data_IF_015118330155
#
_entry.id   IF_015118330155
#
_cell.length_a   1.000
_cell.length_b   1.000
_cell.length_c   1.000
_cell.angle_alpha   90.00
_cell.angle_beta   90.00
_cell.angle_gamma   90.00
#
_symmetry.space_group_name_H-M   'P 1'
#
loop_
_entity.id
_entity.type
_entity.pdbx_description
1 polymer ?
#
# COMPACT_ATOMS: atom_id res chain seq x y z
N UNK A 1 3.74 -2.62 23.74
CA UNK A 1 4.16 -3.86 23.29
C UNK A 1 2.57 -4.43 22.07
N UNK A 2 2.47 -3.61 21.31
CA UNK A 2 1.25 -4.51 20.37
C UNK A 2 2.27 -3.86 19.11
N UNK A 3 3.28 -4.23 19.13
CA UNK A 3 4.35 -3.91 17.62
C UNK A 3 5.27 -4.99 17.21
N UNK A 4 5.20 -6.04 18.26
CA UNK A 4 6.08 -6.74 18.10
C UNK A 4 5.80 -8.28 16.92
N UNK A 5 4.56 -8.41 16.88
CA UNK A 5 4.01 -9.86 15.85
C UNK A 5 3.78 -8.76 14.21
N UNK A 6 3.45 -7.40 14.27
CA UNK A 6 3.48 -6.81 12.68
C UNK A 6 5.12 -6.85 12.40
N UNK A 7 6.20 -6.28 13.12
CA UNK A 7 7.56 -6.07 12.72
C UNK A 7 8.12 -7.45 12.71
N UNK A 8 7.68 -8.78 13.24
CA UNK A 8 7.98 -10.02 13.21
C UNK A 8 7.58 -10.58 11.58
N UNK A 9 6.78 -10.57 11.28
CA UNK A 9 5.71 -10.92 10.08
C UNK A 9 6.33 -9.77 9.07
N UNK A 10 6.57 -8.78 9.03
CA UNK A 10 7.27 -7.83 8.45
C UNK A 10 8.79 -8.19 7.71
N UNK A 11 9.37 -8.46 8.85
CA UNK A 11 11.24 -9.19 8.81
C UNK A 11 10.84 -9.90 8.20
N UNK A 12 10.09 -11.28 8.52
CA UNK A 12 10.23 -12.47 7.74
C UNK A 12 10.00 -12.10 6.27
N UNK A 13 8.96 -11.63 5.92
CA UNK A 13 8.34 -11.16 4.49
C UNK A 13 9.63 -10.36 3.59
N UNK A 14 10.05 -9.26 4.17
CA UNK A 14 11.37 -8.80 3.82
C UNK A 14 12.62 -9.87 3.33
N UNK A 15 12.76 -10.36 4.40
CA UNK A 15 13.66 -11.40 4.21
C UNK A 15 13.49 -12.50 3.18
N UNK A 16 12.58 -13.65 3.28
CA UNK A 16 11.90 -14.48 2.10
C UNK A 16 12.30 -13.61 0.89
N UNK A 17 11.66 -12.35 0.30
CA UNK A 17 12.00 -11.48 -0.74
C UNK A 17 13.41 -11.59 -1.23
N UNK A 18 14.29 -11.18 -0.33
CA UNK A 18 15.50 -10.88 -0.41
C UNK A 18 16.46 -12.46 -0.65
N UNK A 19 15.96 -13.47 -0.27
CA UNK A 19 16.60 -14.77 -0.61
C UNK A 19 15.70 -15.12 -1.34
N UNK A 20 14.49 -14.72 -1.90
CA UNK A 20 14.24 -14.79 -3.68
C UNK A 20 15.13 -14.21 -4.51
N UNK A 21 15.93 -13.30 -4.49
CA UNK A 21 16.76 -12.97 -4.93
C UNK A 21 18.18 -13.36 -5.02
N UNK A 22 18.19 -14.37 -4.58
CA UNK A 22 19.47 -14.96 -4.40
C UNK A 22 20.51 -13.77 -3.82
N UNK A 23 20.19 -13.20 -2.94
CA UNK A 23 21.20 -11.92 -2.47
C UNK A 23 21.53 -12.48 -0.84
N UNK A 24 22.19 -12.25 -0.16
CA UNK A 24 22.52 -12.25 1.47
C UNK A 24 21.69 -11.31 1.84
N UNK A 25 20.62 -12.13 3.26
CA UNK A 25 20.08 -11.12 4.29
C UNK A 25 20.52 -10.49 5.39
N UNK A 26 21.90 -11.46 5.72
CA UNK A 26 22.50 -11.35 7.31
C UNK A 26 22.86 -9.81 7.69
N UNK A 27 22.96 -8.59 6.40
CA UNK A 27 22.90 -6.89 6.65
C UNK A 27 22.60 -6.28 6.57
N UNK A 28 20.89 -6.81 6.24
CA UNK A 28 19.56 -5.90 6.13
C UNK A 28 19.19 -5.02 7.28
N UNK A 29 18.87 -5.82 8.30
CA UNK A 29 18.51 -5.48 9.92
C UNK A 29 19.16 -4.49 10.54
N UNK A 30 19.35 -3.31 10.95
CA UNK A 30 19.99 -2.79 12.07
C UNK A 30 19.75 -3.36 13.81
N UNK A 31 21.23 -3.73 14.38
CA UNK A 31 20.85 -4.29 15.43
C UNK A 31 19.45 -3.84 16.46
N UNK A 32 19.02 -4.23 16.83
CA UNK A 32 17.63 -4.25 17.26
C UNK A 32 17.61 -2.93 18.35
N UNK A 33 17.61 -1.60 18.13
CA UNK A 33 17.59 -0.31 18.99
C UNK A 33 16.08 -0.22 18.55
N UNK A 34 15.50 -1.04 19.23
CA UNK A 34 13.52 -1.05 19.57
C UNK A 34 12.81 0.25 19.75
N UNK A 35 13.72 1.25 21.02
CA UNK A 35 14.04 2.55 21.37
C UNK A 35 13.71 3.84 20.09
N UNK A 36 14.07 3.23 19.25
CA UNK A 36 13.83 4.53 18.16
C UNK A 36 13.62 3.67 16.61
N UNK A 37 12.10 3.63 16.25
CA UNK A 37 11.55 3.22 14.94
C UNK A 37 12.07 3.93 14.09
N UNK A 38 12.22 5.21 13.88
CA UNK A 38 12.26 6.37 12.88
C UNK A 38 14.11 5.95 12.44
N UNK A 39 14.64 5.93 13.49
CA UNK A 39 15.83 5.95 13.37
C UNK A 39 16.21 4.35 12.57
N UNK A 40 16.06 3.64 12.97
CA UNK A 40 15.90 1.67 12.54
C UNK A 40 15.37 2.23 11.34
N UNK A 41 14.02 2.40 10.56
CA UNK A 41 13.84 2.24 9.16
C UNK A 41 14.49 3.06 8.66
N UNK A 42 14.91 4.79 8.67
CA UNK A 42 16.25 5.21 8.32
C UNK A 42 17.47 4.41 7.84
N UNK A 43 18.15 3.55 8.93
CA UNK A 43 19.20 3.01 8.23
C UNK A 43 18.47 1.43 7.67
N UNK A 44 17.86 0.78 7.80
CA UNK A 44 17.30 0.02 7.21
C UNK A 44 17.05 0.56 5.38
N UNK A 45 16.63 1.32 5.29
CA UNK A 45 16.34 1.96 4.16
C UNK A 45 17.69 2.19 3.33
N UNK A 46 18.77 2.51 4.11
CA UNK A 46 20.00 2.91 3.81
C UNK A 46 20.81 1.90 3.18
N UNK A 47 20.46 0.83 4.09
CA UNK A 47 21.34 -0.30 4.07
C UNK A 47 20.67 -0.97 2.93
N UNK A 48 19.42 -0.65 2.57
CA UNK A 48 18.90 -1.33 1.43
C UNK A 48 19.82 -0.90 -0.19
N UNK A 49 19.53 0.54 0.10
CA UNK A 49 20.26 1.10 -1.01
C UNK A 49 21.75 1.09 -1.31
N UNK A 50 22.32 0.71 -0.43
CA UNK A 50 23.83 0.36 -0.33
C UNK A 50 24.00 -0.96 -1.41
N UNK A 51 23.05 -1.72 -1.40
CA UNK A 51 23.38 -2.76 -2.10
C UNK A 51 22.21 -3.36 -3.14
N UNK A 52 21.28 -2.79 -3.17
CA UNK A 52 19.80 -2.75 -3.79
C UNK A 52 19.80 -2.11 -5.04
N UNK A 53 19.48 -1.93 -6.35
CA UNK A 53 18.75 -1.27 -6.99
C UNK A 53 17.57 -0.42 -6.83
N UNK A 54 17.07 0.87 -7.52
CA UNK A 54 16.12 0.98 -7.36
C UNK A 54 14.92 0.16 -7.12
N UNK A 55 14.69 -0.73 -8.15
CA UNK A 55 13.56 -1.35 -8.61
C UNK A 55 13.65 -2.60 -8.01
N UNK A 56 15.03 -3.43 -7.26
CA UNK A 56 14.90 -4.61 -6.67
C UNK A 56 14.45 -4.17 -5.33
N UNK A 57 14.57 -2.50 -4.27
CA UNK A 57 13.78 -2.24 -3.46
C UNK A 57 12.75 -2.09 -3.29
N UNK A 58 12.26 -1.37 -4.33
CA UNK A 58 10.39 -1.16 -4.90
C UNK A 58 10.13 -3.03 -4.84
N UNK A 59 10.41 -3.59 -5.30
CA UNK A 59 10.22 -5.42 -4.87
C UNK A 59 10.05 -5.90 -3.99
N UNK A 60 11.53 -5.54 -2.73
CA UNK A 60 11.33 -5.80 -1.87
C UNK A 60 10.60 -5.26 -0.71
N UNK A 61 10.24 -4.11 -0.38
CA UNK A 61 9.12 -3.33 0.11
C UNK A 61 7.93 -3.97 -0.83
N UNK A 62 7.55 -3.95 -1.84
CA UNK A 62 6.12 -4.75 -1.45
C UNK A 62 6.06 -5.75 -1.31
N UNK A 63 6.89 -6.81 -1.41
CA UNK A 63 6.28 -8.04 -0.86
C UNK A 63 5.97 -7.93 0.75
N UNK A 64 6.96 -7.17 1.36
CA UNK A 64 6.47 -6.62 3.01
C UNK A 64 4.77 -6.25 2.85
N UNK A 65 4.07 -5.99 2.05
CA UNK A 65 2.99 -5.53 2.34
C UNK A 65 1.77 -6.25 3.03
N UNK A 66 0.64 -5.61 3.73
CA UNK A 66 -0.33 -6.30 3.93
C UNK A 66 -1.51 -6.38 3.36
N UNK A 67 -1.71 -7.91 3.17
CA UNK A 67 -2.73 -8.51 2.71
C UNK A 67 -4.48 -7.85 2.60
N UNK A 68 -5.43 -7.82 1.37
CA UNK A 68 -6.61 -8.03 1.12
C UNK A 68 -6.92 -9.36 1.96
N UNK A 69 -8.09 -9.50 2.35
CA UNK A 69 -8.69 -10.58 3.18
C UNK A 69 -8.72 -11.75 1.80
N UNK A 70 -8.44 -13.12 1.64
CA UNK A 70 -8.36 -13.51 0.42
C UNK A 70 -9.50 -14.23 -0.38
N UNK A 71 -10.33 -14.37 0.85
CA UNK A 71 -11.72 -14.82 0.54
C UNK A 71 -12.38 -13.65 -0.47
N UNK A 72 -12.28 -12.70 -0.26
CA UNK A 72 -12.68 -11.67 -1.16
C UNK A 72 -12.65 -11.32 -2.43
N UNK A 73 -11.34 -12.02 -3.34
CA UNK A 73 -10.83 -11.66 -4.28
C UNK A 73 -10.91 -13.32 -4.66
N UNK A 74 -11.55 -14.01 -4.71
CA UNK A 74 -11.83 -15.57 -5.52
C UNK A 74 -12.89 -15.04 -6.67
N UNK A 75 -13.98 -14.51 -6.04
CA UNK A 75 -15.11 -14.68 -7.29
C UNK A 75 -14.38 -13.83 -8.05
N UNK A 76 -13.88 -12.65 -7.89
CA UNK A 76 -13.55 -11.38 -8.59
C UNK A 76 -12.19 -12.44 -9.79
N UNK A 77 -11.58 -13.27 -9.05
CA UNK A 77 -10.31 -14.06 -10.02
C UNK A 77 -11.47 -15.13 -11.30
N UNK A 78 -12.51 -15.72 -10.63
CA UNK A 78 -13.10 -16.75 -11.26
C UNK A 78 -13.92 -15.81 -12.58
N UNK A 79 -14.36 -14.87 -12.04
CA UNK A 79 -14.81 -13.95 -13.11
C UNK A 79 -14.01 -13.48 -13.94
N UNK A 80 -12.17 -12.80 -13.66
CA UNK A 80 -11.89 -12.41 -14.51
C UNK A 80 -11.25 -14.22 -15.62
N UNK A 81 -11.20 -14.74 -15.21
CA UNK A 81 -10.75 -16.33 -15.86
C UNK A 81 -11.76 -16.45 -16.64
N UNK A 82 -12.98 -16.23 -16.63
CA UNK A 82 -14.26 -16.63 -17.43
C UNK A 82 -15.12 -15.88 -18.07
N UNK A 83 -13.99 -14.74 -18.62
CA UNK A 83 -14.53 -13.41 -18.95
C UNK A 83 -13.40 -12.78 -20.14
N UNK A 84 -12.10 -12.33 -19.31
CA UNK A 84 -10.98 -11.77 -19.52
C UNK A 84 -11.62 -10.38 -19.20
N UNK A 85 -12.60 -9.67 -19.30
CA UNK A 85 -13.41 -8.85 -19.32
C UNK A 85 -12.64 -8.10 -17.94
N UNK A 86 -11.58 -7.52 -17.89
CA UNK A 86 -10.98 -6.50 -17.01
C UNK A 86 -12.48 -5.01 -16.37
N UNK A 87 -13.12 -4.62 -17.41
CA UNK A 87 -13.83 -3.45 -16.87
C UNK A 87 -15.01 -4.31 -16.41
N UNK A 88 -15.14 -5.22 -16.57
CA UNK A 88 -16.63 -6.48 -15.91
C UNK A 88 -16.00 -6.33 -14.45
N UNK A 89 -14.78 -6.72 -14.37
CA UNK A 89 -14.11 -7.39 -13.09
C UNK A 89 -14.08 -5.86 -12.18
N UNK A 90 -13.37 -4.70 -12.95
CA UNK A 90 -12.88 -3.49 -12.29
C UNK A 90 -14.50 -3.31 -11.79
N UNK A 91 -15.95 -3.27 -12.61
CA UNK A 91 -16.80 -2.84 -12.26
C UNK A 91 -17.96 -3.45 -10.97
N UNK A 92 -17.18 -4.69 -10.91
CA UNK A 92 -17.50 -5.76 -10.23
C UNK A 92 -16.98 -5.28 -8.25
N UNK A 93 -15.81 -5.40 -8.70
CA UNK A 93 -15.14 -5.02 -7.34
C UNK A 93 -15.47 -4.02 -6.93
N UNK A 94 -15.42 -2.59 -7.54
CA UNK A 94 -15.88 -1.65 -7.51
C UNK A 94 -17.10 -1.28 -6.61
N UNK A 95 -18.23 -2.23 -7.03
CA UNK A 95 -19.57 -2.51 -6.63
C UNK A 95 -19.48 -3.11 -4.95
N UNK A 96 -18.76 -4.32 -4.85
CA UNK A 96 -18.62 -4.96 -3.38
C UNK A 96 -17.70 -3.87 -2.33
N UNK A 97 -16.88 -3.05 -2.99
CA UNK A 97 -16.36 -2.34 -2.47
C UNK A 97 -17.05 -1.34 -1.63
N UNK A 98 -17.93 -0.20 -2.59
CA UNK A 98 -18.81 0.50 -1.95
C UNK A 98 -19.56 0.17 -1.31
N UNK A 99 -20.09 -1.13 -1.01
CA UNK A 99 -20.86 -1.81 -0.07
C UNK A 99 -19.97 -2.17 0.66
N UNK A 100 -18.84 -2.55 0.91
CA UNK A 100 -18.16 -3.00 2.64
C UNK A 100 -17.66 -1.84 2.87
N UNK A 101 -16.93 -0.61 2.34
CA UNK A 101 -16.46 0.75 2.96
C UNK A 101 -17.31 1.79 3.93
N UNK A 102 -18.80 1.61 3.13
CA UNK A 102 -20.22 2.19 3.76
C UNK A 102 -20.30 1.65 5.45
N UNK A 103 -19.67 0.15 5.39
CA UNK A 103 -20.23 0.12 7.12
C UNK A 103 -18.74 -0.23 8.07
N UNK A 104 -17.76 -0.69 6.91
CA UNK A 104 -16.10 -0.82 8.04
C UNK A 104 -15.96 1.19 8.25
N UNK A 105 -16.37 2.03 7.65
CA UNK A 105 -16.28 3.48 7.97
C UNK A 105 -17.13 4.55 8.39
N UNK A 106 -18.14 3.73 8.42
CA UNK A 106 -19.90 4.20 8.93
C UNK A 106 -19.84 5.77 8.17
N UNK A 107 -19.57 5.47 7.01
CA UNK A 107 -19.83 6.53 6.22
C UNK A 107 -20.84 6.69 5.63
N UNK A 108 -21.99 8.43 5.22
CA UNK A 108 -22.99 8.33 4.58
C UNK A 108 -22.63 7.81 2.99
N UNK A 109 -23.97 8.26 2.45
CA UNK A 109 -23.90 7.99 0.90
C UNK A 109 -23.59 8.59 0.12
N UNK A 110 -23.36 10.22 0.03
CA UNK A 110 -22.95 11.16 -0.23
C UNK A 110 -20.86 11.09 -0.05
N UNK A 111 -20.84 10.75 1.08
CA UNK A 111 -19.42 10.47 1.37
C UNK A 111 -18.48 9.40 0.33
N UNK A 112 -19.38 8.01 0.44
CA UNK A 112 -19.21 6.57 -0.42
C UNK A 112 -19.14 7.17 -2.26
N UNK A 113 -19.98 8.22 -2.50
CA UNK A 113 -20.07 8.59 -3.86
C UNK A 113 -19.01 9.78 -4.12
N UNK A 114 -18.17 10.58 -3.11
CA UNK A 114 -17.39 11.05 -3.07
C UNK A 114 -16.05 10.38 -3.29
N UNK A 115 -15.55 9.00 -2.01
CA UNK A 115 -15.04 8.04 -2.74
C UNK A 115 -14.66 7.57 -3.85
N UNK A 116 -16.12 6.72 -4.30
CA UNK A 116 -15.52 6.01 -5.63
C UNK A 116 -15.44 7.18 -6.81
N UNK A 117 -15.79 8.52 -6.62
CA UNK A 117 -15.62 9.24 -7.59
C UNK A 117 -13.99 10.18 -8.42
N UNK A 118 -13.53 10.10 -6.86
CA UNK A 118 -12.24 10.01 -6.55
C UNK A 118 -10.77 9.46 -6.80
N UNK A 119 -11.57 7.71 -6.90
CA UNK A 119 -10.63 6.86 -6.81
C UNK A 119 -10.12 6.71 -5.94
N UNK A 120 -10.86 6.63 -4.58
CA UNK A 120 -10.41 6.46 -3.58
C UNK A 120 -10.70 4.92 -2.91
N UNK A 121 -9.72 4.28 -2.90
CA UNK A 121 -9.96 3.02 -1.90
C UNK A 121 -9.21 1.63 -3.27
N UNK A 122 -9.39 0.48 -2.98
CA UNK A 122 -8.84 -0.65 -3.56
C UNK A 122 -9.28 -0.79 -5.00
N UNK A 123 -10.21 -0.56 -5.60
CA UNK A 123 -10.81 -0.70 -6.60
C UNK A 123 -10.02 0.50 -7.85
N UNK A 124 -10.03 1.40 -7.46
CA UNK A 124 -9.17 3.01 -8.16
C UNK A 124 -10.25 3.54 -9.50
N UNK A 125 -9.87 3.91 -10.27
CA UNK A 125 -10.11 4.72 -11.46
C UNK A 125 -9.89 3.52 -12.30
N UNK A 126 -10.11 2.69 -13.44
CA UNK A 126 -9.61 2.04 -14.45
C UNK A 126 -9.66 2.60 -15.56
N UNK A 127 -8.49 2.94 -16.56
CA UNK A 127 -8.34 3.49 -17.47
C UNK A 127 -7.11 2.51 -18.50
N UNK A 128 -7.70 1.95 -19.58
CA UNK A 128 -7.51 0.57 -20.47
C UNK A 128 -7.16 -0.16 -20.11
N UNK A 129 -5.67 -0.58 -19.50
CA UNK A 129 -5.04 -1.79 -18.77
C UNK A 129 -4.37 -1.16 -17.11
N UNK A 130 -4.78 0.42 -16.95
CA UNK A 130 -4.04 0.92 -15.68
C UNK A 130 -5.13 1.14 -14.85
N UNK A 131 -4.80 0.80 -13.69
CA UNK A 131 -5.70 1.32 -12.39
C UNK A 131 -4.99 2.52 -11.93
N UNK A 132 -5.35 3.70 -11.48
CA UNK A 132 -5.04 4.23 -10.19
C UNK A 132 -5.67 4.67 -8.98
N UNK A 133 -5.21 4.08 -8.01
CA UNK A 133 -6.31 3.87 -6.73
C UNK A 133 -5.39 5.28 -5.92
N UNK A 134 -6.11 5.52 -5.30
CA UNK A 134 -5.58 6.33 -4.40
C UNK A 134 -6.19 6.18 -3.25
N UNK A 135 -5.24 6.04 -2.10
CA UNK A 135 -5.44 5.76 -0.60
C UNK A 135 -6.78 6.21 -0.01
N UNK A 136 -7.42 5.71 0.59
CA UNK A 136 -8.37 6.38 1.90
C UNK A 136 -7.49 6.46 3.04
N UNK A 137 -8.31 7.51 4.04
CA UNK A 137 -7.44 8.08 5.25
C UNK A 137 -7.75 6.57 5.85
N UNK A 138 -6.45 6.64 7.06
CA UNK A 138 -6.60 5.41 7.89
C UNK A 138 -8.00 6.06 8.58
N UNK A 139 -7.98 7.38 9.27
CA UNK A 139 -9.21 7.79 10.11
C UNK A 139 -9.82 8.51 9.38
N UNK A 140 -11.13 8.39 8.69
CA UNK A 140 -11.66 9.03 7.32
C UNK A 140 -12.23 10.30 7.83
N UNK A 141 -12.71 10.21 9.63
CA UNK A 141 -13.86 11.56 9.83
C UNK A 141 -12.88 12.06 10.47
N UNK A 142 -11.48 11.95 10.96
CA UNK A 142 -10.64 13.04 11.76
C UNK A 142 -9.42 13.42 10.62
N UNK A 143 -10.01 12.66 9.66
CA UNK A 143 -8.63 13.78 8.86
C UNK A 143 -9.64 14.65 7.58
N UNK A 144 -10.82 14.63 7.61
CA UNK A 144 -11.43 15.73 7.18
C UNK A 144 -11.78 17.23 8.76
N UNK A 145 -11.76 16.43 10.18
CA UNK A 145 -11.56 17.44 11.06
C UNK A 145 -10.56 17.98 11.73
N UNK A 146 -9.28 17.47 10.85
CA UNK A 146 -8.21 17.90 11.07
C UNK A 146 -7.82 19.33 10.62
N UNK A 147 -7.52 20.20 11.47
CA UNK A 147 -7.00 21.61 11.76
C UNK A 147 -5.86 22.01 10.43
N UNK A 148 -4.77 21.35 11.04
CA UNK A 148 -3.57 21.14 10.15
C UNK A 148 -3.03 20.17 9.33
N UNK A 149 -1.81 20.88 8.49
CA UNK A 149 -1.13 19.86 7.77
C UNK A 149 -0.56 18.44 7.94
N UNK A 150 -0.41 18.18 9.48
CA UNK A 150 0.32 17.78 10.37
C UNK A 150 -0.84 16.40 10.39
N UNK A 151 -1.18 17.23 11.37
CA UNK A 151 -2.96 16.07 11.73
C UNK A 151 -3.19 15.76 10.83
N UNK A 152 -3.21 16.17 9.72
CA UNK A 152 -4.19 15.82 8.25
C UNK A 152 -3.01 14.61 7.93
N UNK A 153 -2.30 14.45 7.65
CA UNK A 153 -0.67 13.56 7.29
C UNK A 153 -0.89 12.38 8.17
N UNK A 154 -1.00 12.82 9.63
CA UNK A 154 -1.05 11.68 10.63
C UNK A 154 -2.39 10.85 10.63
N UNK A 155 -3.59 11.56 10.53
CA UNK A 155 -5.31 10.60 10.40
C UNK A 155 -5.03 10.09 8.99
N UNK A 156 -4.23 10.75 7.84
CA UNK A 156 -4.19 9.88 6.52
C UNK A 156 -3.73 8.45 6.50
N UNK A 157 -2.35 8.80 7.40
CA UNK A 157 -1.25 7.77 6.67
C UNK A 157 -1.49 6.44 7.49
N UNK A 158 -1.47 5.23 7.17
CA UNK A 158 -1.81 4.10 7.11
C UNK A 158 -0.58 3.11 8.37
N UNK A 159 0.50 3.36 7.91
CA UNK A 159 1.68 2.74 8.72
C UNK A 159 2.06 3.76 9.62
N UNK A 160 2.13 2.69 10.76
CA UNK A 160 2.69 3.48 12.22
C UNK A 160 4.39 3.47 12.45
N UNK A 161 4.82 3.61 11.40
CA UNK A 161 6.35 3.93 11.65
C UNK A 161 6.13 5.10 10.89
N UNK A 162 5.57 5.56 9.86
CA UNK A 162 5.33 6.91 9.08
C UNK A 162 4.74 8.04 9.82
N UNK A 163 4.11 6.91 10.72
CA UNK A 163 2.94 8.19 11.77
C UNK A 163 4.12 8.60 12.69
N UNK A 164 4.84 8.00 13.06
CA UNK A 164 5.93 8.35 14.10
C UNK A 164 6.86 8.93 13.77
N UNK A 165 7.54 8.92 12.28
CA UNK A 165 8.15 9.77 11.61
C UNK A 165 7.94 11.17 11.94
N UNK A 166 6.35 11.28 11.03
CA UNK A 166 5.36 12.91 11.30
C UNK A 166 5.42 13.32 12.32
N UNK A 167 5.26 12.73 13.35
CA UNK A 167 5.34 13.18 14.48
C UNK A 167 6.95 13.80 15.00
N UNK A 168 7.67 13.46 14.91
CA UNK A 168 8.99 13.74 14.73
C UNK A 168 10.21 15.04 13.62
N UNK A 169 8.63 15.06 12.94
CA UNK A 169 9.25 15.74 11.40
C UNK A 169 10.55 15.38 10.94
N UNK A 170 10.67 14.22 10.76
CA UNK A 170 11.90 13.23 10.28
C UNK A 170 11.03 12.57 8.55
N UNK A 171 12.03 12.21 7.80
CA UNK A 171 11.73 12.85 6.84
C UNK A 171 12.32 10.65 6.24
N UNK A 172 11.69 9.40 5.57
CA UNK A 172 12.11 8.80 4.97
C UNK A 172 12.13 8.44 3.04
N UNK A 173 13.32 8.00 2.77
CA UNK A 173 12.67 7.55 1.66
C UNK A 173 11.41 7.23 1.01
N UNK A 174 11.06 7.51 -0.18
CA UNK A 174 9.88 7.30 -1.02
C UNK A 174 9.25 5.89 -1.38
N UNK A 175 10.65 4.52 -1.69
CA UNK A 175 10.76 3.49 -1.68
C UNK A 175 10.37 3.00 -0.46
N UNK A 176 10.31 3.60 0.69
CA UNK A 176 9.51 2.66 1.89
C UNK A 176 8.38 2.68 1.85
N UNK A 177 7.43 3.48 0.74
CA UNK A 177 5.93 3.17 0.53
C UNK A 177 5.71 2.38 0.04
N UNK A 178 6.46 1.92 -1.09
CA UNK A 178 6.04 0.76 -1.95
C UNK A 178 5.75 -0.81 -1.22
N UNK A 179 6.06 -0.40 0.34
CA UNK A 179 5.47 -1.48 1.40
C UNK A 179 3.38 -1.35 1.09
N UNK A 180 3.40 0.02 0.87
CA UNK A 180 1.82 0.14 0.72
C UNK A 180 1.54 0.28 -0.68
N UNK A 181 2.07 0.37 -2.03
CA UNK A 181 1.98 0.11 -3.29
C UNK A 181 1.60 -1.40 -3.45
N UNK A 182 2.48 -2.53 -2.62
CA UNK A 182 2.19 -4.24 -2.87
C UNK A 182 1.08 -4.48 -2.65
N UNK A 183 0.35 -3.93 -1.78
CA UNK A 183 -1.22 -3.88 -1.50
C UNK A 183 -2.27 -4.10 -2.02
N UNK A 184 -1.59 -3.20 -3.47
CA UNK A 184 -2.31 -2.88 -4.40
C UNK A 184 -2.24 -4.24 -5.59
N UNK A 185 -0.87 -4.05 -5.71
CA UNK A 185 -0.38 -5.10 -6.63
C UNK A 185 -0.56 -6.47 -6.22
N UNK A 186 -0.76 -6.87 -5.22
CA UNK A 186 -1.54 -8.54 -4.51
C UNK A 186 -2.67 -8.98 -4.93
N UNK A 187 -3.58 -7.36 -4.90
CA UNK A 187 -4.87 -7.67 -5.09
C UNK A 187 -5.18 -7.77 -6.60
N UNK A 188 -4.59 -7.48 -7.62
CA UNK A 188 -4.53 -7.01 -9.55
C UNK A 188 -4.12 -8.60 -9.12
N UNK A 189 -2.84 -8.96 -8.88
CA UNK A 189 -2.47 -9.97 -9.34
C UNK A 189 -3.14 -11.27 -9.40
N UNK A 190 -3.59 -11.30 -7.84
CA UNK A 190 -5.00 -12.70 -7.30
C UNK A 190 -5.88 -12.38 -8.00
N UNK A 191 -6.43 -10.96 -8.15
CA UNK A 191 -7.75 -11.33 -9.35
C UNK A 191 -7.77 -11.79 -10.96
N UNK A 192 -6.31 -11.35 -11.56
CA UNK A 192 -6.24 -11.33 -13.24
C UNK A 192 -5.02 -12.47 -13.20
N UNK A 193 -4.63 -13.05 -12.31
CA UNK A 193 -3.58 -14.18 -12.34
C UNK A 193 -2.20 -13.36 -13.01
N UNK A 194 -2.25 -11.90 -13.30
CA UNK A 194 -1.08 -11.62 -14.10
C UNK A 194 0.20 -11.06 -13.58
N UNK A 195 0.87 -10.80 -13.94
CA UNK A 195 1.90 -9.46 -13.34
C UNK A 195 1.96 -8.48 -13.39
N UNK A 196 1.79 -8.00 -12.63
CA UNK A 196 1.37 -6.57 -11.98
C UNK A 196 2.98 -5.44 -11.90
N UNK A 197 2.47 -4.48 -12.43
CA UNK A 197 4.22 -3.29 -11.97
C UNK A 197 2.84 -2.12 -11.12
N UNK A 198 4.00 -1.79 -10.16
CA UNK A 198 3.12 -0.61 -9.79
C UNK A 198 4.02 0.75 -9.34
N UNK A 199 3.42 1.76 -9.19
CA UNK A 199 4.19 2.76 -9.10
C UNK A 199 3.69 4.03 -8.40
N UNK A 200 4.44 4.34 -7.26
CA UNK A 200 3.87 5.44 -6.35
C UNK A 200 3.97 7.08 -7.03
N UNK A 201 2.71 7.20 -7.02
CA UNK A 201 2.28 8.31 -8.08
C UNK A 201 3.01 10.19 -7.41
N UNK A 202 1.77 9.97 -6.17
CA UNK A 202 1.71 10.51 -5.21
C UNK A 202 2.06 10.22 -3.75
N UNK A 203 2.50 11.34 -2.72
CA UNK A 203 2.93 10.95 -1.80
C UNK A 203 2.48 11.95 -0.79
N UNK A 204 2.11 11.83 0.75
CA UNK A 204 2.07 12.87 1.65
C UNK A 204 3.41 12.85 2.03
N UNK A 205 4.66 12.14 1.65
CA UNK A 205 6.13 12.24 2.37
C UNK A 205 6.78 12.90 1.34
N UNK A 206 6.04 13.40 0.06
CA UNK A 206 6.33 14.38 -0.84
C UNK A 206 5.25 15.92 -0.78
N UNK A 207 5.01 16.22 0.09
CA UNK A 207 3.87 17.47 0.12
C UNK A 207 2.44 17.16 -0.66
N UNK A 208 2.52 15.84 -0.78
CA UNK A 208 1.50 15.60 -1.33
C UNK A 208 0.22 15.81 -0.44
N UNK A 209 -0.99 16.14 -0.83
CA UNK A 209 -2.17 16.05 -0.46
C UNK A 209 -2.86 14.67 -0.34
N UNK A 210 -2.40 13.07 -0.85
CA UNK A 210 -3.20 12.17 -1.07
C UNK A 210 -1.56 11.24 -1.60
N UNK A 211 -1.95 10.19 -1.49
CA UNK A 211 -1.42 9.02 -1.97
C UNK A 211 -2.07 8.34 -3.10
N UNK A 212 -1.73 8.37 -4.25
CA UNK A 212 -2.02 7.41 -5.64
C UNK A 212 -0.72 6.41 -6.23
N UNK A 213 -1.51 5.34 -6.60
CA UNK A 213 -0.32 4.33 -7.07
C UNK A 213 -1.21 3.91 -8.17
N UNK A 214 0.04 3.81 -9.68
CA UNK A 214 -0.62 3.43 -10.60
C UNK A 214 -0.42 1.78 -10.56
N UNK A 215 -1.32 1.06 -11.04
CA UNK A 215 -1.31 -0.35 -11.33
C UNK A 215 -1.54 -0.78 -12.54
N UNK A 216 -0.71 -1.10 -13.16
CA UNK A 216 -0.20 -1.54 -14.69
C UNK A 216 -0.08 -2.86 -14.75
N UNK A 217 -1.58 -3.76 -15.40
CA UNK A 217 -1.56 -5.26 -15.49
C UNK A 217 -0.87 -5.77 -16.81
N UNK A 218 0.20 -6.54 -16.58
CA UNK A 218 0.80 -6.49 -17.92
C UNK A 218 0.25 -7.66 -18.73
N UNK A 219 0.24 -7.44 -20.27
CA UNK A 219 0.24 -8.15 -21.63
C UNK A 219 0.89 -9.21 -21.16
N UNK A 220 0.95 -10.09 -21.59
CA UNK A 220 1.55 -11.88 -22.19
C UNK A 220 2.76 -11.54 -23.39
#
# INVERSE_FOLDING_TARGET
MANSEFEKNWRDKISEAVKGMRKNVEVLFPEDDREDLVFWSKNFMKGLKDKFTPDEIREIMCSASCHYPEGSLADLHELYVNTGDLKLVHKTFESNFKREIKEYKNLTDEQVDMIIEKGWGAAGILEGNTIVATKIPKEFHKYFEACTSEERNYFYCHCPRIREMLLKNESIDIEYCYCGAGFYKDIWEKITGKKVEVKVLKSIMNDDETCSIEISILED
#
